data_IF_088011748174
#
_entry.id   IF_088011748174
#
_cell.length_a   1.000
_cell.length_b   1.000
_cell.length_c   1.000
_cell.angle_alpha   90.00
_cell.angle_beta   90.00
_cell.angle_gamma   90.00
#
_symmetry.space_group_name_H-M   'P 1'
#
loop_
_entity.id
_entity.type
_entity.pdbx_description
1 polymer ?
#
# COMPACT_ATOMS: atom_id res chain seq x y z
N UNK A 1 5.72 -6.92 8.15
CA UNK A 1 6.26 -6.00 7.24
C UNK A 1 6.45 -4.91 6.91
N UNK A 2 7.75 -4.18 6.53
CA UNK A 2 8.23 -2.39 6.54
C UNK A 2 7.71 -2.04 5.01
N UNK A 3 7.20 -0.99 5.06
CA UNK A 3 6.96 -0.35 3.69
C UNK A 3 8.22 0.91 3.88
N UNK A 4 8.59 0.69 2.50
CA UNK A 4 9.92 1.43 2.20
C UNK A 4 9.64 2.70 0.78
N UNK A 5 9.21 3.73 0.92
CA UNK A 5 9.21 4.61 -0.36
C UNK A 5 10.42 4.59 -1.33
N UNK A 6 10.20 4.94 -2.46
CA UNK A 6 11.12 4.73 -3.77
C UNK A 6 12.67 5.60 -3.30
N UNK A 7 13.06 6.61 -2.51
CA UNK A 7 14.17 7.09 -2.48
C UNK A 7 13.58 8.96 -2.38
N UNK A 8 12.77 8.92 -3.16
CA UNK A 8 12.30 10.64 -3.80
C UNK A 8 13.14 11.04 -5.19
N UNK A 9 12.84 12.08 -5.60
CA UNK A 9 13.54 13.00 -6.65
C UNK A 9 12.30 12.15 -7.60
N UNK A 10 11.24 13.30 -7.70
CA UNK A 10 10.05 12.70 -8.38
C UNK A 10 10.36 12.07 -9.94
N UNK A 11 9.02 11.19 -10.13
CA UNK A 11 8.99 9.73 -11.09
C UNK A 11 10.50 9.12 -10.77
N UNK A 12 10.89 8.04 -9.99
CA UNK A 12 11.58 7.39 -9.72
C UNK A 12 12.56 7.40 -10.43
N UNK A 13 13.98 7.99 -11.04
CA UNK A 13 14.68 8.56 -12.49
C UNK A 13 15.63 6.93 -12.05
N UNK A 14 16.16 6.65 -10.89
CA UNK A 14 16.78 5.82 -10.38
C UNK A 14 15.97 3.95 -11.44
N UNK A 15 14.52 4.44 -10.81
CA UNK A 15 13.95 3.06 -11.36
C UNK A 15 13.90 1.91 -9.94
N UNK A 16 14.46 2.60 -9.12
CA UNK A 16 14.23 1.98 -7.32
C UNK A 16 13.19 0.85 -7.27
N UNK A 17 11.83 1.36 -7.78
CA UNK A 17 10.68 0.63 -7.54
C UNK A 17 10.53 -0.60 -8.07
N UNK A 18 11.19 -0.94 -9.08
CA UNK A 18 10.93 -2.03 -9.85
C UNK A 18 11.92 -3.11 -10.02
N UNK A 19 13.63 -1.86 -9.18
CA UNK A 19 14.54 -3.08 -9.37
C UNK A 19 14.79 -3.80 -7.74
N UNK A 20 15.01 -5.08 -8.18
CA UNK A 20 14.25 -6.01 -6.82
C UNK A 20 15.92 -6.58 -5.97
N UNK A 21 16.57 -5.71 -6.22
CA UNK A 21 17.95 -6.09 -5.56
C UNK A 21 17.89 -4.58 -4.41
N UNK A 22 17.01 -4.08 -4.84
CA UNK A 22 16.82 -2.25 -3.88
C UNK A 22 15.96 -2.30 -2.96
N UNK A 23 16.26 -2.06 -2.01
CA UNK A 23 14.92 -1.88 -0.75
C UNK A 23 13.87 -0.55 -1.04
N UNK A 24 14.21 -0.05 -2.44
CA UNK A 24 13.45 1.74 -2.12
C UNK A 24 12.41 1.38 -3.01
N UNK A 25 11.48 1.71 -2.85
CA UNK A 25 10.08 1.24 -3.29
C UNK A 25 9.14 -0.22 -3.29
N UNK A 26 9.48 -0.48 -1.85
CA UNK A 26 9.16 -2.08 -1.41
C UNK A 26 7.76 -2.28 -0.32
N UNK A 27 7.56 -3.36 -0.12
CA UNK A 27 7.27 -4.03 0.97
C UNK A 27 8.22 -4.93 1.33
N UNK A 28 9.09 -4.65 2.45
CA UNK A 28 10.07 -6.18 3.06
C UNK A 28 9.35 -6.99 4.29
N UNK A 29 9.38 -8.01 3.56
CA UNK A 29 9.14 -8.94 5.05
C UNK A 29 10.39 -9.89 5.82
N UNK A 30 10.59 -9.54 6.83
CA UNK A 30 11.56 -9.77 7.60
C UNK A 30 11.01 -10.86 9.23
N UNK A 31 11.50 -11.84 9.49
CA UNK A 31 11.39 -12.35 10.89
C UNK A 31 12.25 -12.16 11.54
N UNK A 32 11.64 -10.79 12.88
CA UNK A 32 12.61 -10.67 13.50
C UNK A 32 13.10 -11.79 15.24
N UNK A 33 14.73 -11.46 15.83
CA UNK A 33 14.63 -12.60 16.26
C UNK A 33 14.93 -12.27 17.86
N UNK A 34 15.13 -12.82 19.06
CA UNK A 34 14.71 -12.37 20.31
C UNK A 34 16.16 -11.98 20.74
N UNK A 35 17.06 -12.34 20.15
CA UNK A 35 18.58 -11.91 20.32
C UNK A 35 19.01 -10.70 19.21
N UNK A 36 18.25 -9.96 18.89
CA UNK A 36 18.45 -8.93 18.10
C UNK A 36 18.71 -9.97 16.48
N UNK A 37 18.43 -8.69 15.51
CA UNK A 37 18.57 -8.88 14.11
C UNK A 37 17.33 -9.45 13.40
N UNK A 38 17.72 -10.51 12.29
CA UNK A 38 16.30 -11.21 11.46
C UNK A 38 16.57 -12.53 10.79
N UNK A 39 16.20 -12.77 10.42
CA UNK A 39 15.84 -13.62 9.43
C UNK A 39 15.02 -14.00 8.10
N UNK A 40 15.11 -14.09 6.69
CA UNK A 40 14.43 -13.99 6.00
C UNK A 40 13.61 -15.10 5.57
N UNK A 41 12.43 -15.16 6.02
CA UNK A 41 11.33 -15.82 5.62
C UNK A 41 11.68 -17.01 4.13
N UNK A 42 11.82 -18.58 4.48
CA UNK A 42 12.09 -19.26 3.11
C UNK A 42 10.80 -19.26 2.27
N UNK A 43 9.66 -18.26 2.50
CA UNK A 43 8.39 -18.68 1.52
C UNK A 43 8.55 -16.65 1.27
N UNK A 44 9.55 -16.36 1.42
CA UNK A 44 9.63 -14.77 0.43
C UNK A 44 9.80 -15.12 -0.75
N UNK A 45 8.99 -14.68 -1.94
CA UNK A 45 8.83 -14.32 -3.12
C UNK A 45 10.33 -14.60 -4.37
N UNK A 46 11.68 -13.75 -3.66
CA UNK A 46 12.56 -13.74 -4.00
C UNK A 46 13.83 -13.98 -3.06
N UNK A 47 14.18 -15.08 -2.64
CA UNK A 47 15.14 -15.49 -1.36
C UNK A 47 16.55 -16.15 -2.52
N UNK A 48 16.20 -16.39 -3.51
CA UNK A 48 16.85 -17.14 -5.00
C UNK A 48 17.42 -16.67 -6.05
N UNK A 49 17.82 -15.01 -5.66
CA UNK A 49 18.52 -13.88 -6.95
C UNK A 49 17.81 -12.86 -7.21
N UNK A 50 17.26 -12.00 -5.84
CA UNK A 50 17.39 -10.82 -5.48
C UNK A 50 17.56 -10.68 -4.12
N UNK A 51 17.19 -9.10 -3.47
CA UNK A 51 17.33 -8.99 -2.16
C UNK A 51 15.85 -9.54 -1.39
N UNK A 52 16.26 -10.75 -1.07
CA UNK A 52 15.51 -11.73 -0.34
C UNK A 52 14.56 -11.53 0.86
N UNK A 53 14.28 -9.94 1.41
CA UNK A 53 13.22 -9.48 2.02
C UNK A 53 12.36 -8.77 1.56
N UNK A 54 12.47 -8.88 -0.03
CA UNK A 54 11.64 -8.20 -0.78
C UNK A 54 10.26 -8.69 -0.94
N UNK A 55 9.18 -8.39 -0.27
CA UNK A 55 7.71 -9.20 -0.95
C UNK A 55 6.89 -8.72 -1.41
N UNK A 56 6.98 -7.04 -2.28
CA UNK A 56 6.12 -6.62 -3.14
C UNK A 56 6.95 -5.25 -3.51
N UNK A 57 6.91 -5.26 -4.61
CA UNK A 57 7.85 -3.95 -5.79
C UNK A 57 6.60 -3.04 -6.00
N UNK A 58 7.32 -2.20 -6.80
CA UNK A 58 6.71 -0.88 -7.40
C UNK A 58 5.64 0.07 -6.82
N UNK A 59 6.25 0.15 -5.42
CA UNK A 59 5.27 1.39 -4.38
C UNK A 59 6.28 2.63 -4.22
N UNK A 60 5.56 4.08 -4.14
CA UNK A 60 6.15 4.83 -4.48
C UNK A 60 5.86 5.53 -3.43
N UNK A 61 5.53 5.57 -1.97
CA UNK A 61 5.56 5.87 -0.78
C UNK A 61 4.44 5.80 -0.20
N UNK A 62 4.97 4.17 0.02
CA UNK A 62 3.12 3.74 1.20
C UNK A 62 3.07 4.18 2.15
N UNK A 63 2.69 5.12 2.66
CA UNK A 63 2.84 5.89 3.86
C UNK A 63 2.32 5.10 5.09
N UNK A 64 1.00 3.92 4.70
CA UNK A 64 0.20 3.30 5.68
C UNK A 64 0.27 1.94 4.84
N UNK A 65 0.42 0.75 5.42
CA UNK A 65 -0.15 -0.34 5.64
C UNK A 65 -1.28 -1.17 6.45
N UNK A 66 -2.36 -1.90 6.24
CA UNK A 66 -2.84 -3.09 6.70
C UNK A 66 -2.91 -4.42 6.28
N UNK A 67 -2.97 -5.18 7.73
CA UNK A 67 -3.23 -6.26 7.44
C UNK A 67 -4.82 -6.78 7.57
N UNK A 68 -5.47 -7.04 6.92
CA UNK A 68 -7.16 -7.05 7.54
C UNK A 68 -7.06 -8.48 8.55
N UNK A 69 -7.00 -8.31 10.31
CA UNK A 69 -7.32 -9.21 10.43
C UNK A 69 -8.67 -10.02 10.81
N UNK A 70 -9.28 -10.32 10.08
CA UNK A 70 -10.34 -11.26 9.18
C UNK A 70 -9.51 -12.41 8.45
N UNK A 71 -9.17 -11.35 7.30
CA UNK A 71 -9.05 -12.31 5.83
C UNK A 71 -7.18 -12.25 5.36
N UNK A 72 -6.30 -11.55 6.32
CA UNK A 72 -5.35 -10.99 6.24
C UNK A 72 -4.71 -10.65 4.49
N UNK A 73 -5.65 -9.89 3.81
CA UNK A 73 -5.62 -9.07 2.74
C UNK A 73 -4.97 -8.07 3.10
N UNK A 74 -3.65 -7.58 2.46
CA UNK A 74 -3.17 -6.39 2.19
C UNK A 74 -3.57 -5.11 1.89
N UNK A 75 -3.92 -4.20 2.36
CA UNK A 75 -4.25 -2.54 2.04
C UNK A 75 -2.74 -1.71 2.19
N UNK A 76 -3.08 -0.90 1.37
CA UNK A 76 -1.55 -0.11 1.32
C UNK A 76 -2.63 1.39 0.87
N UNK A 77 -2.00 2.69 1.23
CA UNK A 77 -2.49 3.89 1.04
C UNK A 77 -0.70 4.19 0.27
N UNK A 78 -0.61 4.56 -1.05
CA UNK A 78 0.22 4.49 -1.60
C UNK A 78 -0.03 6.48 -2.43
N UNK A 79 1.12 7.27 -1.43
CA UNK A 79 0.79 8.57 -2.11
C UNK A 79 1.36 8.73 -3.73
N UNK A 80 0.52 9.17 -4.33
CA UNK A 80 0.84 9.54 -5.64
C UNK A 80 1.70 10.31 -6.22
N UNK A 81 2.20 10.68 -7.42
CA UNK A 81 2.84 11.89 -7.93
C UNK A 81 2.47 13.48 -8.02
N UNK A 82 1.48 13.17 -8.98
CA UNK A 82 1.12 14.56 -9.12
C UNK A 82 -0.54 14.39 -9.65
N UNK A 83 -0.86 12.79 -10.08
CA UNK A 83 -2.54 13.66 -10.40
C UNK A 83 -3.28 12.62 -9.55
N UNK A 84 -2.90 11.52 -8.94
CA UNK A 84 -4.06 10.67 -8.19
C UNK A 84 -3.17 9.38 -6.78
N UNK A 85 -4.27 9.68 -5.65
CA UNK A 85 -3.79 9.05 -4.33
C UNK A 85 -4.27 7.70 -4.73
N UNK A 86 -3.58 7.01 -4.29
CA UNK A 86 -3.79 4.86 -4.36
C UNK A 86 -3.92 4.78 -3.64
N UNK A 87 -4.99 3.38 -3.21
CA UNK A 87 -5.12 2.51 -2.60
C UNK A 87 -5.16 1.27 -2.86
N UNK A 88 -4.58 0.43 -2.87
CA UNK A 88 -3.87 -0.85 -3.07
C UNK A 88 -4.89 -1.97 -1.72
N UNK A 89 -4.94 -3.13 -2.60
CA UNK A 89 -5.64 -4.38 -2.38
C UNK A 89 -4.80 -5.79 -2.68
N UNK A 90 -4.49 -6.37 -1.43
CA UNK A 90 -3.95 -7.60 -2.19
C UNK A 90 -4.69 -9.42 -1.30
N UNK A 91 -5.60 -9.80 -1.90
CA UNK A 91 -6.11 -11.01 -1.60
C UNK A 91 -5.04 -11.38 -0.66
N UNK A 92 -5.27 -12.06 0.72
CA UNK A 92 -4.23 -13.19 1.24
C UNK A 92 -4.14 -14.47 0.23
N UNK A 93 -2.83 -15.31 0.04
CA UNK A 93 -3.04 -16.63 -0.52
C UNK A 93 -3.10 -17.69 1.08
N UNK A 94 -3.62 -18.67 0.84
CA UNK A 94 -4.01 -19.73 1.73
C UNK A 94 -3.40 -19.84 3.11
N UNK A 95 -2.57 -18.85 3.72
CA UNK A 95 -1.90 -18.65 5.08
C UNK A 95 -0.88 -17.68 4.97
N UNK A 96 -1.00 -16.86 3.55
CA UNK A 96 0.21 -15.95 3.84
C UNK A 96 -0.63 -14.49 4.07
N UNK A 97 -0.28 -13.57 4.33
CA UNK A 97 -0.49 -11.84 3.47
C UNK A 97 -0.40 -11.65 2.67
N UNK A 98 -1.73 -11.23 1.90
CA UNK A 98 -1.56 -10.85 0.55
C UNK A 98 -0.02 -9.96 -0.01
N UNK A 99 0.27 -9.80 -1.44
CA UNK A 99 1.03 -9.38 -1.95
C UNK A 99 2.16 -9.80 -2.25
N UNK A 100 2.18 -11.21 -1.97
CA UNK A 100 3.70 -11.83 -2.07
C UNK A 100 4.08 -11.94 -3.66
N UNK A 101 5.28 -11.51 -4.10
CA UNK A 101 5.76 -11.14 -5.69
C UNK A 101 4.86 -10.06 -6.58
N UNK A 102 4.18 -9.24 -5.89
CA UNK A 102 3.05 -8.14 -6.42
C UNK A 102 4.07 -7.23 -6.78
N UNK A 103 3.82 -6.51 -8.04
CA UNK A 103 4.68 -5.20 -8.40
C UNK A 103 3.15 -4.17 -8.36
N UNK A 104 3.44 -3.04 -7.72
CA UNK A 104 2.47 -2.49 -7.57
C UNK A 104 2.16 -1.26 -8.61
N UNK A 105 2.85 -1.14 -9.61
CA UNK A 105 3.29 -0.21 -10.65
C UNK A 105 3.80 0.67 -10.91
N UNK A 106 4.28 1.25 -9.79
CA UNK A 106 5.06 2.48 -9.75
C UNK A 106 6.47 2.39 -10.10
N UNK A 107 7.01 2.79 -10.81
CA UNK A 107 6.79 4.60 -11.66
C UNK A 107 6.62 4.28 -13.10
N UNK A 108 6.23 3.04 -13.62
CA UNK A 108 4.93 2.45 -15.07
C UNK A 108 4.04 3.16 -14.79
N UNK A 109 2.98 3.43 -13.92
CA UNK A 109 1.71 3.73 -13.49
C UNK A 109 1.78 4.71 -12.00
N UNK A 110 0.82 5.83 -12.37
CA UNK A 110 0.08 6.59 -11.32
C UNK A 110 -1.29 6.25 -11.61
N UNK A 111 -2.20 5.78 -10.19
CA UNK A 111 -3.53 5.24 -10.70
C UNK A 111 -3.18 4.15 -11.69
N UNK A 112 -4.63 4.19 -12.96
CA UNK A 112 -5.06 3.36 -13.80
C UNK A 112 -4.27 4.07 -15.21
N UNK A 113 -3.17 5.42 -14.91
CA UNK A 113 -2.89 6.34 -16.00
C UNK A 113 -1.19 5.47 -15.93
N UNK A 114 -1.04 5.55 -17.60
CA UNK A 114 0.46 5.67 -17.89
C UNK A 114 1.15 6.91 -17.39
N UNK A 115 2.16 6.70 -16.57
CA UNK A 115 3.25 7.46 -16.67
C UNK A 115 4.24 7.79 -16.85
N UNK A 116 5.24 6.54 -16.75
CA UNK A 116 6.42 6.64 -17.47
C UNK A 116 6.83 5.16 -18.93
N UNK A 117 6.51 5.28 -19.86
CA UNK A 117 6.84 4.86 -21.07
C UNK A 117 8.22 3.48 -21.03
N UNK A 118 9.15 4.57 -20.55
CA UNK A 118 10.26 3.75 -20.66
C UNK A 118 10.58 2.56 -19.55
N UNK A 119 9.62 2.73 -18.29
CA UNK A 119 9.38 1.27 -17.41
C UNK A 119 8.55 0.24 -17.58
N UNK A 120 9.20 -0.56 -17.39
CA UNK A 120 8.53 -2.06 -17.15
C UNK A 120 7.85 -2.48 -15.69
N UNK A 121 7.81 -3.18 -14.77
CA UNK A 121 7.74 -4.11 -13.93
C UNK A 121 9.18 -5.14 -14.27
N UNK A 122 9.08 -5.82 -13.28
CA UNK A 122 10.13 -7.00 -13.54
C UNK A 122 9.25 -7.66 -13.31
N UNK A 123 9.21 -8.63 -14.57
CA UNK A 123 8.35 -10.18 -15.86
C UNK A 123 8.43 -11.05 -14.35
N UNK A 124 9.80 -11.31 -13.43
CA UNK A 124 8.80 -12.24 -12.20
C UNK A 124 7.97 -11.65 -11.59
N UNK A 125 7.62 -10.45 -11.22
CA UNK A 125 6.33 -10.11 -10.49
C UNK A 125 5.28 -10.12 -11.22
N UNK A 126 4.29 -9.80 -10.40
CA UNK A 126 2.39 -10.07 -10.46
C UNK A 126 1.68 -8.17 -10.72
N UNK A 127 2.25 -8.10 -11.49
CA UNK A 127 1.27 -6.14 -11.53
C UNK A 127 -0.22 -6.55 -11.29
N UNK A 128 -0.23 -5.51 -10.09
CA UNK A 128 -1.67 -5.52 -9.35
C UNK A 128 -1.93 -3.93 -9.72
N UNK A 129 -2.99 -3.45 -10.37
CA UNK A 129 -3.68 -1.91 -10.21
C UNK A 129 -4.57 -2.09 -8.57
N UNK A 130 -4.39 -0.68 -8.73
CA UNK A 130 -5.36 0.01 -7.31
C UNK A 130 -6.92 -0.51 -7.16
N UNK A 131 -7.05 -0.79 -5.73
CA UNK A 131 -8.41 -0.65 -5.76
C UNK A 131 -9.21 0.53 -5.80
N UNK A 132 -8.75 1.22 -5.50
CA UNK A 132 -9.62 2.83 -5.70
C UNK A 132 -8.46 3.87 -6.14
N UNK A 133 -8.47 4.51 -6.50
CA UNK A 133 -7.60 6.24 -6.81
C UNK A 133 -8.61 6.95 -6.64
N UNK A 134 -8.16 8.46 -6.42
CA UNK A 134 -8.68 9.80 -6.09
C UNK A 134 -7.57 10.88 -6.77
N UNK A 135 -8.36 11.61 -7.50
CA UNK A 135 -6.99 12.87 -8.21
C UNK A 135 -7.12 13.54 -7.02
N UNK A 136 -6.05 14.64 -7.87
CA UNK A 136 -5.47 15.43 -6.85
C UNK A 136 -5.98 17.10 -7.78
N UNK A 137 -7.66 16.78 -6.91
CA UNK A 137 -8.37 18.16 -7.27
C UNK A 137 -8.72 18.77 -5.47
N UNK A 138 -9.34 19.62 -5.47
CA UNK A 138 -10.54 20.39 -4.41
C UNK A 138 -9.64 20.41 -3.36
N UNK A 139 -7.97 20.13 -3.53
CA UNK A 139 -6.93 20.32 -2.11
C UNK A 139 -6.55 19.19 -1.78
N UNK A 140 -7.27 18.02 -2.48
CA UNK A 140 -6.53 16.66 -2.03
C UNK A 140 -5.14 16.37 -2.33
N UNK A 141 -4.08 15.69 -1.96
CA UNK A 141 -2.69 15.61 -2.28
C UNK A 141 -1.97 14.08 -1.37
N UNK A 142 -2.43 13.90 -0.82
CA UNK A 142 -1.58 13.23 -0.40
C UNK A 142 -2.91 12.01 0.95
N UNK A 143 -2.73 10.93 0.63
CA UNK A 143 -3.63 10.05 1.15
C UNK A 143 -2.86 9.45 2.70
N UNK A 144 -3.65 9.35 3.44
CA UNK A 144 -3.17 8.85 4.65
C UNK A 144 -3.85 7.96 4.47
N UNK A 145 -2.98 6.48 5.02
CA UNK A 145 -4.35 5.41 5.27
C UNK A 145 -4.57 5.11 6.56
N UNK A 146 -4.67 3.94 6.55
CA UNK A 146 -5.83 3.74 7.58
C UNK A 146 -5.97 2.00 7.88
N UNK A 147 -6.74 1.63 8.03
CA UNK A 147 -7.08 0.40 8.57
C UNK A 147 -8.55 -0.54 8.22
N UNK A 148 -9.10 -1.47 8.10
CA UNK A 148 -10.32 -2.34 7.77
C UNK A 148 -10.80 -2.20 9.09
N UNK A 149 -11.89 -1.57 8.88
CA UNK A 149 -12.97 -1.66 10.07
C UNK A 149 -13.53 -2.50 10.66
N UNK A 150 -13.51 -3.45 11.40
CA UNK A 150 -13.87 -4.88 12.36
C UNK A 150 -14.42 -4.75 13.77
N UNK A 151 -14.71 -3.41 14.35
CA UNK A 151 -15.03 -3.21 15.53
C UNK A 151 -16.85 -3.35 15.17
N UNK A 152 -17.24 -3.10 16.36
CA UNK A 152 -18.68 -3.50 17.09
C UNK A 152 -19.52 -2.41 16.93
N UNK A 153 -18.92 -1.11 17.23
CA UNK A 153 -19.30 0.30 17.61
C UNK A 153 -20.08 0.47 16.19
N UNK A 154 -19.47 0.28 15.08
CA UNK A 154 -20.79 1.36 13.32
C UNK A 154 -20.41 -0.46 12.86
N UNK A 155 -21.68 -0.48 13.02
CA UNK A 155 -22.37 -1.79 12.13
C UNK A 155 -21.99 -1.46 10.53
N UNK A 156 -22.30 -0.41 10.26
CA UNK A 156 -22.46 0.10 8.95
C UNK A 156 -21.08 0.44 7.94
N UNK A 157 -20.30 0.49 9.17
CA UNK A 157 -18.61 0.50 8.16
C UNK A 157 -17.73 -0.73 8.30
N UNK A 158 -18.80 -2.35 9.26
CA UNK A 158 -17.82 -3.10 8.92
C UNK A 158 -17.25 -3.89 7.67
N UNK A 159 -15.91 -4.26 7.55
CA UNK A 159 -15.28 -4.49 6.83
C UNK A 159 -14.79 -3.38 5.10
N UNK A 160 -14.62 -1.72 5.55
CA UNK A 160 -14.54 -1.12 4.75
C UNK A 160 -13.39 -0.41 5.59
N UNK A 161 -12.46 0.11 4.48
CA UNK A 161 -11.51 0.16 4.52
C UNK A 161 -11.35 1.99 4.68
N UNK A 162 -10.89 2.51 6.08
CA UNK A 162 -11.29 4.05 6.27
C UNK A 162 -9.81 4.80 6.32
N UNK A 163 -9.88 5.45 5.65
CA UNK A 163 -8.03 6.22 5.44
C UNK A 163 -8.95 7.45 5.23
N UNK A 164 -7.82 8.48 5.37
CA UNK A 164 -8.24 10.37 5.13
C UNK A 164 -7.21 10.99 4.30
N UNK A 165 -7.09 12.13 3.87
CA UNK A 165 -6.38 12.75 3.26
C UNK A 165 -5.75 13.78 3.70
N UNK A 166 -4.46 14.10 4.05
CA UNK A 166 -3.43 14.85 4.55
C UNK A 166 -4.10 16.42 4.41
N UNK A 167 -3.95 16.46 3.08
CA UNK A 167 -3.93 18.12 2.58
C UNK A 167 -5.88 19.04 3.13
N UNK A 168 -6.33 17.82 2.64
CA UNK A 168 -8.12 18.40 3.31
C UNK A 168 -8.47 18.37 4.45
N UNK A 169 -7.87 16.81 4.72
CA UNK A 169 -8.48 16.44 6.43
C UNK A 169 -9.90 15.15 6.28
N UNK A 170 -10.22 15.26 5.23
CA UNK A 170 -11.31 14.46 4.90
C UNK A 170 -10.82 13.19 5.00
N UNK A 171 -11.60 12.50 5.93
CA UNK A 171 -11.68 11.06 6.21
C UNK A 171 -13.09 10.24 5.38
N UNK A 172 -12.31 9.34 4.78
CA UNK A 172 -13.39 8.52 4.32
C UNK A 172 -13.44 7.12 4.62
N UNK A 173 -14.42 6.42 4.13
CA UNK A 173 -14.21 4.96 4.03
C UNK A 173 -14.79 4.57 2.51
N UNK A 174 -14.20 3.80 1.96
CA UNK A 174 -14.35 2.91 0.73
C UNK A 174 -14.47 1.17 1.25
N UNK A 175 -15.56 0.89 0.58
CA UNK A 175 -16.21 -0.50 0.06
C UNK A 175 -15.72 -1.26 -0.66
N UNK A 176 -14.96 -2.18 -0.81
CA UNK A 176 -14.59 -3.13 -2.14
C UNK A 176 -15.25 -3.99 -2.57
N UNK A 177 -16.34 -4.31 -1.95
CA UNK A 177 -17.60 -5.27 -2.48
C UNK A 177 -18.23 -4.29 -3.45
N UNK A 178 -18.96 -2.90 -3.00
CA UNK A 178 -19.97 -2.44 -3.57
C UNK A 178 -19.43 -1.58 -4.25
N UNK A 179 -18.00 -1.19 -4.44
CA UNK A 179 -17.32 0.05 -4.77
C UNK A 179 -17.41 1.45 -4.58
N UNK A 180 -18.03 1.60 -3.25
CA UNK A 180 -18.49 3.09 -3.20
C UNK A 180 -17.55 3.18 -2.19
N UNK A 181 -17.65 4.73 -2.13
CA UNK A 181 -16.80 5.69 -0.85
C UNK A 181 -17.98 6.08 -0.08
N UNK A 182 -17.82 7.00 0.93
CA UNK A 182 -18.14 7.57 1.91
C UNK A 182 -17.67 8.61 2.70
N UNK A 183 -17.65 9.98 2.78
CA UNK A 183 -17.61 10.66 3.78
C UNK A 183 -17.66 10.64 5.31
N UNK A 184 -16.97 10.30 6.49
CA UNK A 184 -17.17 10.34 7.39
C UNK A 184 -17.08 11.44 8.61
N UNK A 185 -16.25 12.69 7.90
CA UNK A 185 -15.81 13.77 8.38
C UNK A 185 -14.22 14.73 7.71
N UNK A 186 -13.96 14.97 8.67
CA UNK A 186 -13.10 16.34 8.57
C UNK A 186 -11.80 16.43 9.43
N UNK A 187 -10.70 15.93 9.83
CA UNK A 187 -9.82 16.07 11.06
C UNK A 187 -8.57 16.67 9.83
N UNK A 188 -7.79 17.83 11.11
CA UNK A 188 -6.80 18.64 9.84
C UNK A 188 -5.89 17.96 10.15
N UNK A 189 -4.91 17.77 9.28
CA UNK A 189 -3.91 17.37 8.88
C UNK A 189 -3.44 15.77 9.33
N UNK A 190 -4.53 14.76 8.76
CA UNK A 190 -4.52 13.51 9.38
C UNK A 190 -2.78 12.60 9.36
N UNK A 191 -2.11 12.50 10.16
CA UNK A 191 -1.05 11.37 9.77
C UNK A 191 -1.28 10.10 10.04
N UNK A 192 -2.04 9.79 10.88
CA UNK A 192 -2.21 8.23 11.05
C UNK A 192 -3.90 7.83 11.73
N UNK A 193 -4.18 6.61 11.16
CA UNK A 193 -5.37 6.20 11.26
C UNK A 193 -5.74 4.89 11.54
N UNK A 194 -5.59 4.19 13.14
CA UNK A 194 -5.30 2.99 13.87
C UNK A 194 -6.66 2.37 14.20
N UNK A 195 -6.53 1.21 14.49
CA UNK A 195 -7.53 0.69 15.48
C UNK A 195 -7.38 0.99 16.67
N UNK A 196 -8.19 0.87 17.99
CA UNK A 196 -8.27 0.53 19.35
C UNK A 196 -8.15 -0.51 19.54
N UNK A 197 -8.47 -0.95 20.73
CA UNK A 197 -8.68 -2.39 21.50
C UNK A 197 -9.87 -2.89 21.38
N UNK A 198 -10.76 -2.71 20.62
CA UNK A 198 -12.49 -2.63 20.44
C UNK A 198 -12.26 -2.46 18.66
N UNK A 199 -11.39 -2.82 17.88
CA UNK A 199 -11.58 -2.95 16.72
C UNK A 199 -11.87 -1.29 15.73
#
# INVERSE_FOLDING_TARGET
LIAVGDGGSGGDPERHSHVLDDPLGKLLRIQPLPDGGYRIPIDNPYVDGALGEVWSSGLRNPWRIDVDPLTTDLWIADVGQNEHEEINRVTADTNLVGGRGVDFGWSSFEGYARFNDDVSPDERSILAEPVYTYPHVDGACSVTGGVVYRGDLIEDLWGWYVFGDFCTGVISAYNYVSQSTVELGVVAMPTSIERDHRG
#
